data_IF_941592143195
#
_entry.id   IF_941592143195
#
_cell.length_a   1.000
_cell.length_b   1.000
_cell.length_c   1.000
_cell.angle_alpha   90.00
_cell.angle_beta   90.00
_cell.angle_gamma   90.00
#
_symmetry.space_group_name_H-M   'P 1'
#
loop_
_entity.id
_entity.type
_entity.pdbx_description
1 polymer ?
#
# COMPACT_ATOMS: atom_id res chain seq x y z
N UNK A 1 53.23 -46.91 6.50
CA UNK A 1 52.63 -45.98 5.65
C UNK A 1 52.49 -45.05 6.28
N UNK A 2 52.65 -43.58 5.76
CA UNK A 2 52.51 -42.46 5.97
C UNK A 2 51.35 -41.80 6.62
N UNK A 3 51.62 -41.90 8.24
CA UNK A 3 50.41 -40.67 9.07
C UNK A 3 50.48 -39.76 8.55
N UNK A 4 51.17 -38.82 7.71
CA UNK A 4 51.65 -37.91 7.12
C UNK A 4 50.71 -37.21 6.37
N UNK A 5 50.53 -38.45 5.09
CA UNK A 5 49.71 -38.69 3.78
C UNK A 5 48.09 -38.89 4.25
N UNK A 6 47.96 -39.61 5.23
CA UNK A 6 46.41 -39.44 5.48
C UNK A 6 45.97 -37.99 6.09
N UNK A 7 46.79 -38.12 7.13
CA UNK A 7 46.57 -35.96 7.54
C UNK A 7 46.24 -35.29 6.32
N UNK A 8 47.34 -34.92 5.77
CA UNK A 8 47.08 -33.93 4.50
C UNK A 8 45.63 -34.40 3.57
N UNK A 9 45.40 -35.67 3.29
CA UNK A 9 44.18 -35.96 3.00
C UNK A 9 42.79 -35.35 3.58
N UNK A 10 42.68 -35.41 4.82
CA UNK A 10 42.02 -35.23 5.73
C UNK A 10 41.59 -33.78 5.97
N UNK A 11 42.92 -32.78 5.93
CA UNK A 11 43.36 -31.37 5.96
C UNK A 11 42.27 -30.50 4.34
N UNK A 12 42.40 -31.55 3.22
CA UNK A 12 41.65 -31.25 1.98
C UNK A 12 40.71 -31.35 2.08
N UNK A 13 39.96 -32.48 2.51
CA UNK A 13 38.85 -32.61 2.65
C UNK A 13 37.54 -31.92 3.25
N UNK A 14 38.52 -31.65 4.57
CA UNK A 14 37.70 -30.93 5.52
C UNK A 14 37.99 -29.45 4.78
N UNK A 15 39.18 -28.88 3.97
CA UNK A 15 38.74 -27.51 3.14
C UNK A 15 37.52 -27.86 2.05
N UNK A 16 37.58 -28.33 1.40
CA UNK A 16 36.99 -29.04 0.42
C UNK A 16 35.21 -28.52 0.62
N UNK A 17 34.71 -29.29 2.27
CA UNK A 17 33.60 -29.05 2.72
C UNK A 17 33.09 -28.04 3.26
N UNK A 18 34.15 -26.95 3.81
CA UNK A 18 34.33 -25.61 4.05
C UNK A 18 34.11 -24.46 2.74
N UNK A 19 34.11 -24.74 1.74
CA UNK A 19 34.20 -24.01 0.48
C UNK A 19 32.70 -24.32 -0.04
N UNK A 20 32.69 -25.94 -0.07
CA UNK A 20 31.04 -26.40 -0.35
C UNK A 20 29.86 -25.46 0.93
N UNK A 21 29.86 -25.08 1.77
CA UNK A 21 29.04 -24.64 3.31
C UNK A 21 29.36 -23.09 2.43
N UNK A 22 29.69 -22.54 2.25
CA UNK A 22 30.34 -21.32 1.62
C UNK A 22 29.16 -20.96 0.88
N UNK A 23 29.20 -21.99 -0.52
CA UNK A 23 28.17 -21.59 -1.66
C UNK A 23 27.33 -21.75 -1.37
N UNK A 24 26.80 -22.16 -0.50
CA UNK A 24 24.81 -22.41 -0.15
C UNK A 24 24.65 -21.43 0.07
N UNK A 25 25.44 -20.48 1.15
CA UNK A 25 25.24 -19.28 2.12
C UNK A 25 24.97 -18.04 0.67
N UNK A 26 25.92 -18.34 0.10
CA UNK A 26 26.14 -17.45 -1.64
C UNK A 26 25.01 -17.55 -1.79
N UNK A 27 24.05 -18.41 -2.33
CA UNK A 27 23.01 -18.85 -3.25
C UNK A 27 21.90 -18.35 -2.51
N UNK A 28 21.84 -18.83 -1.13
CA UNK A 28 20.46 -18.51 -0.44
C UNK A 28 20.22 -16.44 -0.31
N UNK A 29 21.65 -16.14 0.01
CA UNK A 29 22.18 -14.75 -0.10
C UNK A 29 21.31 -13.90 -1.55
N UNK A 30 21.57 -14.85 -2.38
CA UNK A 30 21.25 -14.29 -3.94
C UNK A 30 19.61 -14.58 -4.37
N UNK A 31 19.02 -15.36 -3.85
CA UNK A 31 17.66 -15.82 -3.64
C UNK A 31 16.40 -14.47 -2.96
N UNK A 32 17.36 -13.87 -2.31
CA UNK A 32 16.38 -12.47 -2.08
C UNK A 32 16.67 -11.40 -2.85
N UNK A 33 17.40 -10.94 -3.75
CA UNK A 33 17.99 -9.96 -4.69
C UNK A 33 17.97 -10.31 -5.99
N UNK A 34 16.98 -11.45 -6.49
CA UNK A 34 17.40 -12.20 -7.96
C UNK A 34 15.55 -13.06 -8.03
N UNK A 35 15.24 -12.90 -9.23
CA UNK A 35 13.96 -13.10 -9.83
C UNK A 35 12.97 -12.69 -10.34
N UNK A 36 11.65 -12.93 -10.49
CA UNK A 36 10.35 -12.53 -10.46
C UNK A 36 9.42 -12.58 -9.09
N UNK A 37 8.85 -11.85 -9.07
CA UNK A 37 7.31 -11.55 -7.85
C UNK A 37 6.14 -10.76 -8.31
N UNK A 38 5.08 -11.44 -8.01
CA UNK A 38 3.68 -10.39 -8.24
C UNK A 38 3.25 -10.14 -7.65
N UNK A 39 3.07 -8.58 -7.21
CA UNK A 39 2.01 -7.45 -5.83
C UNK A 39 1.26 -7.75 -6.48
N UNK A 40 0.01 -8.49 -5.55
CA UNK A 40 -1.29 -7.98 -5.73
C UNK A 40 -1.60 -6.51 -5.40
N UNK A 41 -2.19 -5.14 -5.72
CA UNK A 41 -1.75 -4.46 -5.45
C UNK A 41 -3.54 -3.86 -5.41
N UNK A 42 -4.16 -2.75 -4.87
CA UNK A 42 -5.25 -1.93 -5.09
C UNK A 42 -4.34 -0.62 -5.63
N UNK A 43 -5.33 -0.54 -6.88
CA UNK A 43 -5.68 1.05 -8.08
C UNK A 43 -5.07 2.23 -6.77
N UNK A 44 -5.57 2.28 -5.65
CA UNK A 44 -5.69 3.71 -5.25
C UNK A 44 -4.72 3.40 -3.94
N UNK A 45 -3.61 2.30 -4.32
CA UNK A 45 -2.15 2.75 -3.70
C UNK A 45 -0.82 2.34 -4.99
N UNK A 46 -1.41 2.43 -6.17
CA UNK A 46 -0.14 2.44 -7.32
C UNK A 46 0.78 3.53 -7.37
N UNK A 47 0.26 4.63 -6.55
CA UNK A 47 1.49 5.47 -6.89
C UNK A 47 2.71 5.16 -6.09
N UNK A 48 2.15 5.10 -4.74
CA UNK A 48 3.10 4.62 -3.65
C UNK A 48 3.61 3.33 -3.31
N UNK A 49 3.22 2.30 -4.10
CA UNK A 49 3.19 0.76 -4.82
C UNK A 49 4.46 1.10 -5.60
N UNK A 50 4.54 1.87 -6.92
CA UNK A 50 5.02 2.28 -7.65
C UNK A 50 6.92 2.72 -7.81
N UNK A 51 6.74 4.22 -6.74
CA UNK A 51 7.54 4.90 -6.22
C UNK A 51 8.50 3.60 -5.04
N UNK A 52 7.86 2.45 -4.49
CA UNK A 52 8.80 1.68 -3.34
C UNK A 52 9.51 0.55 -4.26
N UNK A 53 8.33 0.24 -5.29
CA UNK A 53 9.22 -0.60 -6.38
C UNK A 53 10.43 -0.06 -7.33
N UNK A 54 10.13 1.38 -7.95
CA UNK A 54 11.47 1.45 -8.72
C UNK A 54 12.98 1.48 -7.75
N UNK A 55 12.60 2.25 -6.33
CA UNK A 55 13.73 2.70 -5.66
C UNK A 55 14.03 1.16 -5.16
N UNK A 56 13.49 -0.44 -4.49
CA UNK A 56 13.42 -1.31 -4.43
C UNK A 56 14.89 -1.84 -5.41
N UNK A 57 14.58 -1.66 -7.05
CA UNK A 57 14.91 -2.62 -8.57
C UNK A 57 15.90 -2.18 -8.54
N UNK A 58 16.06 0.07 -8.16
CA UNK A 58 16.94 0.06 -8.56
C UNK A 58 18.15 -0.39 -7.73
N UNK A 59 17.85 -0.70 -6.47
CA UNK A 59 19.03 -1.46 -5.65
C UNK A 59 19.23 -2.60 -5.52
N UNK A 60 18.23 -3.42 -6.60
CA UNK A 60 18.85 -4.67 -6.59
C UNK A 60 18.10 -4.95 -8.45
N UNK A 61 19.03 -4.31 -8.75
CA UNK A 61 18.71 -4.71 -10.54
C UNK A 61 18.13 -5.76 -11.39
N UNK A 62 18.37 -7.51 -10.84
CA UNK A 62 18.20 -8.98 -10.83
C UNK A 62 16.88 -8.95 -10.04
N UNK A 63 16.12 -8.25 -9.39
CA UNK A 63 15.09 -8.38 -9.12
C UNK A 63 13.62 -7.54 -9.97
N UNK A 64 12.76 -8.61 -10.06
CA UNK A 64 11.58 -7.99 -10.91
C UNK A 64 9.85 -7.90 -9.93
N UNK A 65 9.20 -6.98 -9.37
CA UNK A 65 8.25 -7.26 -9.19
C UNK A 65 7.26 -6.49 -10.40
N UNK A 66 6.41 -7.55 -10.68
CA UNK A 66 5.31 -7.16 -11.66
C UNK A 66 4.15 -6.46 -10.46
N UNK A 67 3.61 -5.68 -11.24
CA UNK A 67 1.69 -5.35 -10.52
C UNK A 67 0.82 -5.87 -11.06
N UNK A 68 -0.17 -6.66 -10.55
CA UNK A 68 -1.01 -7.08 -10.57
C UNK A 68 -2.58 -5.99 -9.93
N UNK A 69 -3.20 -4.68 -10.40
CA UNK A 69 -3.74 -3.73 -10.00
C UNK A 69 -5.32 -4.86 -9.72
N UNK A 70 -5.86 -4.82 -8.70
CA UNK A 70 -6.90 -5.55 -8.76
C UNK A 70 -7.74 -4.57 -7.37
N UNK A 71 -9.07 -4.28 -7.53
CA UNK A 71 -9.79 -4.08 -6.20
C UNK A 71 -9.78 -4.73 -5.34
N UNK A 72 -9.36 -4.21 -3.95
CA UNK A 72 -8.62 -4.44 -2.46
C UNK A 72 -9.43 -6.02 -2.81
N UNK A 73 -10.71 -6.41 -2.47
CA UNK A 73 -11.00 -7.60 -2.40
C UNK A 73 -10.80 -9.00 -3.41
N UNK A 74 -10.14 -8.58 -4.51
CA UNK A 74 -9.85 -9.78 -5.41
C UNK A 74 -8.36 -9.27 -4.77
N UNK A 75 -7.31 -8.25 -4.50
CA UNK A 75 -6.14 -8.51 -3.97
C UNK A 75 -5.96 -9.65 -2.97
N UNK A 76 -6.85 -9.34 -1.74
CA UNK A 76 -7.04 -10.17 -0.93
C UNK A 76 -7.67 -12.19 -0.94
N UNK A 77 -8.86 -11.46 -2.00
CA UNK A 77 -8.95 -13.53 -2.16
C UNK A 77 -7.51 -14.10 -3.09
N UNK A 78 -6.97 -13.14 -3.93
CA UNK A 78 -5.52 -13.86 -4.62
C UNK A 78 -4.47 -14.22 -3.58
N UNK A 79 -4.46 -13.34 -2.91
CA UNK A 79 -3.58 -14.01 -1.45
C UNK A 79 -3.94 -15.49 -0.54
N UNK A 80 -5.19 -15.10 -0.28
CA UNK A 80 -5.80 -15.96 0.36
C UNK A 80 -5.90 -17.73 -0.33
N UNK A 81 -5.96 -17.47 -1.41
CA UNK A 81 -5.76 -18.52 -2.76
C UNK A 81 -4.45 -19.13 -3.17
N UNK A 82 -3.31 -18.33 -2.62
CA UNK A 82 -1.74 -18.62 -2.97
C UNK A 82 -1.27 -18.04 -4.22
N UNK A 83 -2.38 -17.36 -5.33
CA UNK A 83 -1.67 -17.18 -6.77
C UNK A 83 -1.13 -15.83 -6.60
N UNK A 84 -0.92 -15.30 -5.49
CA UNK A 84 0.68 -14.08 -5.29
C UNK A 84 0.59 -14.21 -4.08
N UNK A 85 1.93 -14.34 -4.04
CA UNK A 85 3.44 -14.61 -2.30
C UNK A 85 2.76 -13.17 -1.76
N UNK A 86 2.64 -11.92 -2.40
CA UNK A 86 2.66 -10.50 -1.87
C UNK A 86 1.53 -9.49 -2.63
N UNK A 87 0.59 -8.81 -1.43
CA UNK A 87 0.09 -8.13 -1.28
C UNK A 87 0.00 -6.67 -0.98
N UNK A 88 -0.48 -5.79 -1.28
CA UNK A 88 -0.26 -4.03 -0.84
C UNK A 88 -1.83 -3.82 -0.70
N UNK A 89 -1.79 -4.10 0.46
CA UNK A 89 -3.74 -3.18 0.97
C UNK A 89 -4.06 -2.35 2.03
N UNK A 90 -5.20 -1.84 2.41
CA UNK A 90 -5.41 -0.92 3.49
C UNK A 90 -6.04 -0.94 4.36
N UNK A 91 -5.90 -2.61 4.28
CA UNK A 91 -6.08 -3.34 6.27
C UNK A 91 -5.37 -4.41 6.05
N UNK A 92 -5.28 -5.70 7.36
CA UNK A 92 -4.74 -6.37 7.43
C UNK A 92 -5.73 -7.35 7.21
N UNK A 93 -5.45 -8.75 7.15
CA UNK A 93 -6.33 -10.35 7.49
C UNK A 93 -7.22 -10.51 8.12
N UNK A 94 -8.49 -10.40 8.35
CA UNK A 94 -8.74 -10.99 9.38
C UNK A 94 -8.61 -12.30 10.26
N UNK A 95 -8.89 -12.35 11.24
CA UNK A 95 -8.57 -13.95 12.34
C UNK A 95 -8.89 -14.97 11.01
N UNK A 96 -9.81 -14.89 10.75
CA UNK A 96 -10.45 -16.54 9.68
C UNK A 96 -10.10 -16.42 8.20
N UNK A 97 -9.65 -15.47 7.76
CA UNK A 97 -8.90 -15.22 6.41
C UNK A 97 -7.20 -15.33 6.62
N UNK A 98 -6.47 -15.17 7.46
CA UNK A 98 -5.45 -15.61 7.74
C UNK A 98 -5.09 -17.32 8.45
N UNK A 99 -6.53 -17.80 8.81
CA UNK A 99 -6.77 -19.14 8.91
C UNK A 99 -6.96 -20.19 7.72
N UNK A 100 -7.68 -19.78 6.90
CA UNK A 100 -7.79 -19.92 4.79
C UNK A 100 -6.65 -19.45 4.62
N UNK A 101 -6.03 -19.05 4.52
CA UNK A 101 -4.44 -18.14 4.30
C UNK A 101 -3.56 -20.11 4.67
N UNK A 102 -3.44 -20.14 5.70
CA UNK A 102 -2.49 -21.05 6.18
C UNK A 102 -3.48 -22.59 5.65
N UNK A 103 -4.63 -22.66 5.60
CA UNK A 103 -4.80 -24.04 5.56
C UNK A 103 -4.99 -24.28 3.81
N UNK A 104 -4.54 -23.16 2.80
CA UNK A 104 -4.27 -23.55 1.47
C UNK A 104 -2.81 -23.47 1.21
N UNK A 105 -1.96 -22.98 1.90
CA UNK A 105 -0.87 -22.55 2.04
C UNK A 105 0.10 -23.49 2.60
N UNK A 106 -0.18 -23.60 3.77
CA UNK A 106 0.53 -24.25 4.43
C UNK A 106 1.67 -22.65 5.18
N UNK A 107 1.43 -21.87 5.04
CA UNK A 107 2.16 -20.18 5.76
C UNK A 107 1.52 -19.68 6.33
N UNK A 108 2.65 -19.13 7.35
CA UNK A 108 1.69 -18.04 8.72
C UNK A 108 2.43 -16.75 7.49
N UNK A 109 1.65 -15.98 6.84
CA UNK A 109 1.92 -14.60 6.14
C UNK A 109 2.26 -13.70 7.59
N UNK A 110 3.22 -12.39 6.70
CA UNK A 110 4.21 -11.64 8.08
C UNK A 110 3.31 -9.86 7.20
N UNK A 111 2.73 -9.76 8.08
CA UNK A 111 1.72 -8.29 7.75
C UNK A 111 2.63 -7.24 8.45
N UNK A 112 3.37 -6.09 7.21
CA UNK A 112 4.09 -5.71 7.53
C UNK A 112 3.22 -3.58 7.74
N UNK A 113 3.19 -3.27 8.26
CA UNK A 113 2.76 -1.86 8.43
C UNK A 113 3.57 -0.60 7.65
N UNK A 114 3.38 -0.12 6.84
CA UNK A 114 4.37 0.65 5.76
C UNK A 114 3.90 2.43 5.99
N UNK A 115 2.23 2.56 5.78
CA UNK A 115 2.11 3.98 6.04
C UNK A 115 0.83 4.41 6.48
N UNK A 116 0.22 5.51 6.45
CA UNK A 116 -1.36 5.86 6.27
C UNK A 116 -1.47 6.33 5.41
N UNK A 117 -2.78 6.15 4.58
CA UNK A 117 -3.36 7.52 3.32
C UNK A 117 -4.48 7.24 4.13
N UNK A 118 -5.63 7.94 3.19
CA UNK A 118 -6.59 8.32 3.51
C UNK A 118 -8.15 8.10 2.56
N UNK A 119 -8.88 7.92 2.86
CA UNK A 119 -10.04 8.25 1.26
C UNK A 119 -10.69 9.75 1.78
N UNK A 120 -10.37 10.06 0.44
CA UNK A 120 -10.34 11.66 0.49
C UNK A 120 -12.06 11.95 -1.00
N UNK A 121 -12.34 13.17 -0.53
CA UNK A 121 -13.93 13.89 -1.55
C UNK A 121 -12.95 14.91 -2.47
N UNK A 122 -12.93 14.80 -3.97
CA UNK A 122 -12.73 15.51 -4.38
C UNK A 122 -14.03 15.99 -5.79
N UNK A 123 -13.53 17.65 -5.41
CA UNK A 123 -14.72 18.09 -6.96
C UNK A 123 -13.65 18.84 -7.89
N UNK A 124 -15.03 19.25 -8.71
CA UNK A 124 -14.21 19.98 -9.90
C UNK A 124 -13.84 21.71 -8.82
N UNK A 125 -12.96 22.40 -9.77
CA UNK A 125 -12.61 24.12 -9.15
C UNK A 125 -13.50 24.74 -9.10
N UNK A 126 -14.52 24.39 -10.37
CA UNK A 126 -15.88 25.15 -10.64
C UNK A 126 -17.11 24.97 -9.66
N UNK A 127 -16.59 24.03 -8.74
CA UNK A 127 -17.91 23.22 -7.59
C UNK A 127 -18.07 24.38 -6.85
N UNK A 128 -19.55 24.28 -6.20
CA UNK A 128 -19.82 25.33 -5.60
C UNK A 128 -20.01 24.39 -4.18
N UNK A 129 -19.85 23.32 -3.91
CA UNK A 129 -19.67 22.52 -2.71
C UNK A 129 -18.19 22.65 -2.11
N UNK A 130 -18.41 22.90 -0.98
CA UNK A 130 -16.99 23.80 -0.05
C UNK A 130 -16.40 22.58 0.58
N UNK A 131 -17.29 21.69 1.65
CA UNK A 131 -16.89 20.57 2.55
C UNK A 131 -18.26 19.54 2.51
N UNK A 132 -17.25 18.33 3.08
CA UNK A 132 -18.53 17.10 2.91
C UNK A 132 -18.52 17.16 4.46
N UNK A 133 -19.94 16.99 5.07
CA UNK A 133 -20.89 17.10 6.26
C UNK A 133 -20.84 15.77 6.35
N UNK A 134 -20.11 15.52 7.52
CA UNK A 134 -20.02 14.17 7.90
C UNK A 134 -21.35 13.35 8.73
N UNK A 135 -22.18 14.20 9.05
CA UNK A 135 -23.42 13.30 10.15
C UNK A 135 -24.16 13.03 8.97
N UNK A 136 -24.45 14.01 7.34
CA UNK A 136 -25.23 13.62 6.28
C UNK A 136 -24.75 12.52 5.27
N UNK A 137 -23.16 12.26 5.46
CA UNK A 137 -22.76 11.49 4.30
C UNK A 137 -23.01 10.01 4.30
N UNK A 138 -23.84 8.83 5.31
CA UNK A 138 -24.42 8.30 5.26
C UNK A 138 -25.22 8.00 4.01
N UNK A 139 -26.01 8.81 4.55
CA UNK A 139 -27.55 8.60 3.55
C UNK A 139 -27.47 9.23 2.52
N UNK A 140 -26.25 10.36 2.33
CA UNK A 140 -25.76 11.09 0.51
C UNK A 140 -25.55 9.77 -0.24
N UNK A 141 -24.48 9.04 0.56
CA UNK A 141 -24.13 8.15 -0.68
C UNK A 141 -25.06 6.74 -0.30
N UNK A 142 -25.57 6.27 0.09
CA UNK A 142 -26.42 5.25 -0.35
C UNK A 142 -27.92 5.90 -0.62
N UNK A 143 -28.23 7.23 -0.85
CA UNK A 143 -29.38 7.89 -1.91
C UNK A 143 -29.42 7.19 -3.33
N UNK A 144 -30.43 6.83 -3.80
CA UNK A 144 -30.70 6.84 -5.22
C UNK A 144 -30.38 7.93 -6.37
N UNK A 145 -30.18 9.30 -5.93
CA UNK A 145 -29.76 10.48 -6.63
C UNK A 145 -28.27 10.40 -6.13
N UNK A 146 -27.94 9.70 -5.46
CA UNK A 146 -25.96 9.48 -5.07
C UNK A 146 -25.37 10.57 -6.35
N UNK A 147 -24.52 11.76 -5.79
CA UNK A 147 -23.84 12.30 -7.17
C UNK A 147 -22.23 11.74 -6.31
N UNK A 148 -22.08 10.71 -5.63
CA UNK A 148 -20.61 10.24 -5.72
C UNK A 148 -20.24 9.53 -6.28
N UNK A 149 -18.94 9.46 -6.90
CA UNK A 149 -18.47 8.78 -8.16
C UNK A 149 -17.01 8.36 -7.17
N UNK A 150 -16.94 6.57 -7.26
CA UNK A 150 -15.83 5.83 -6.47
C UNK A 150 -14.79 5.27 -7.65
N UNK A 151 -13.91 4.86 -7.11
CA UNK A 151 -12.87 4.45 -8.29
C UNK A 151 -12.73 2.59 -7.78
N UNK A 152 -13.93 2.50 -7.60
CA UNK A 152 -14.27 1.14 -7.73
C UNK A 152 -15.00 0.33 -6.94
N UNK A 153 -16.07 -0.42 -7.15
CA UNK A 153 -17.51 -0.67 -6.29
C UNK A 153 -16.98 -1.57 -4.98
N UNK A 154 -15.91 -1.74 -4.87
CA UNK A 154 -14.88 -2.73 -4.14
C UNK A 154 -13.70 -2.53 -3.48
N UNK A 155 -13.31 -1.13 -3.93
CA UNK A 155 -11.67 -0.78 -3.72
C UNK A 155 -11.93 -0.16 -2.40
N UNK A 156 -10.43 -0.48 -2.01
CA UNK A 156 -10.39 -0.09 -0.54
C UNK A 156 -10.67 1.31 -0.66
N UNK A 157 -11.28 2.34 -0.93
CA UNK A 157 -11.54 3.59 -0.65
C UNK A 157 -13.54 3.21 -0.13
N UNK A 158 -14.06 2.12 -0.95
CA UNK A 158 -14.87 2.21 -0.76
C UNK A 158 -15.51 1.58 0.56
N UNK A 159 -14.55 0.48 0.88
CA UNK A 159 -14.32 -0.18 2.09
C UNK A 159 -14.41 0.25 3.01
N UNK A 160 -13.21 1.25 3.06
CA UNK A 160 -13.28 2.04 4.50
C UNK A 160 -14.46 2.62 4.80
N UNK A 161 -15.13 3.32 3.67
CA UNK A 161 -16.29 4.42 4.06
C UNK A 161 -17.18 3.29 4.75
N UNK A 162 -18.06 2.07 3.79
CA UNK A 162 -18.36 1.28 4.27
C UNK A 162 -18.27 0.88 5.92
N UNK A 163 -16.91 0.87 6.16
CA UNK A 163 -16.87 0.14 7.75
C UNK A 163 -16.59 1.81 8.25
N UNK A 164 -16.39 2.72 8.34
CA UNK A 164 -16.18 3.81 9.21
C UNK A 164 -17.67 4.70 9.56
N UNK A 165 -18.45 4.35 8.06
CA UNK A 165 -19.96 4.78 8.35
C UNK A 165 -21.34 3.83 9.18
N UNK A 166 -20.43 2.58 8.74
CA UNK A 166 -21.51 1.55 9.58
C UNK A 166 -22.62 1.00 8.37
N UNK A 167 -22.30 1.40 7.39
CA UNK A 167 -23.37 0.50 6.33
C UNK A 167 -22.85 -0.59 5.01
N UNK A 168 -24.06 -1.24 4.97
CA UNK A 168 -24.19 -2.14 3.86
C UNK A 168 -25.12 -1.84 2.61
N UNK A 169 -24.75 -1.62 1.44
CA UNK A 169 -25.51 -1.78 0.44
C UNK A 169 -26.42 -3.01 0.09
N UNK A 170 -27.79 -2.47 -0.20
CA UNK A 170 -28.77 -3.47 -0.02
C UNK A 170 -28.78 -4.07 -1.97
N UNK A 171 -29.69 -5.11 -2.09
CA UNK A 171 -29.17 -5.33 -4.04
C UNK A 171 -29.80 -4.85 -5.06
N UNK A 172 -30.34 -3.75 -4.50
CA UNK A 172 -30.95 -2.87 -5.43
C UNK A 172 -30.13 -1.32 -5.76
N UNK A 173 -29.38 -1.21 -4.83
CA UNK A 173 -28.45 -0.27 -4.71
C UNK A 173 -27.55 -0.03 -5.77
N UNK A 174 -26.91 1.24 -6.05
CA UNK A 174 -26.13 0.72 -7.38
C UNK A 174 -25.33 2.11 -7.16
N UNK A 175 -23.44 1.66 -7.35
CA UNK A 175 -22.84 2.77 -6.95
C UNK A 175 -22.40 3.03 -8.31
N UNK A 176 -22.35 4.55 -8.39
CA UNK A 176 -21.17 5.20 -9.61
C UNK A 176 -19.61 4.82 -9.34
N UNK A 177 -19.28 4.25 -10.16
CA UNK A 177 -17.67 4.10 -10.15
C UNK A 177 -17.07 4.08 -11.73
N UNK A 178 -15.77 4.19 -11.48
CA UNK A 178 -14.79 4.01 -12.85
C UNK A 178 -14.00 3.21 -11.81
N UNK A 179 -13.00 2.21 -13.02
CA UNK A 179 -11.80 1.50 -12.44
C UNK A 179 -10.82 1.86 -11.52
N UNK A 180 -10.49 3.08 -11.78
CA UNK A 180 -9.42 3.86 -10.83
C UNK A 180 -9.33 5.44 -10.46
N UNK A 181 -9.07 6.24 -9.65
CA UNK A 181 -9.11 7.53 -8.92
C UNK A 181 -8.67 8.28 -10.11
N UNK A 182 -7.99 8.13 -11.70
CA UNK A 182 -7.62 8.68 -12.41
C UNK A 182 -8.93 9.27 -13.23
N UNK A 183 -9.58 7.96 -13.47
CA UNK A 183 -10.77 7.99 -14.21
C UNK A 183 -11.84 9.17 -13.74
N UNK A 184 -11.93 8.49 -12.15
CA UNK A 184 -12.70 9.45 -11.40
C UNK A 184 -12.37 11.12 -11.44
N UNK A 185 -10.88 11.64 -11.22
CA UNK A 185 -10.30 12.78 -11.43
C UNK A 185 -10.83 13.46 -13.02
N UNK A 186 -11.00 13.04 -13.65
CA UNK A 186 -11.30 13.12 -15.39
C UNK A 186 -12.90 13.45 -15.36
N UNK A 187 -13.63 12.59 -14.82
CA UNK A 187 -15.31 12.92 -15.04
C UNK A 187 -15.56 13.89 -14.05
N UNK A 188 -14.41 13.71 -12.91
CA UNK A 188 -15.12 14.98 -11.72
C UNK A 188 -14.54 16.47 -12.53
N UNK A 189 -13.35 16.55 -13.00
CA UNK A 189 -13.42 17.96 -13.59
C UNK A 189 -14.05 18.68 -14.61
N UNK A 190 -15.03 17.61 -15.00
CA UNK A 190 -15.90 17.86 -16.33
C UNK A 190 -17.83 18.02 -15.81
N UNK A 191 -17.91 17.43 -14.24
CA UNK A 191 -18.85 17.61 -13.82
C UNK A 191 -19.15 18.15 -12.43
N UNK A 192 -19.15 19.47 -12.25
CA UNK A 192 -18.95 20.48 -11.67
C UNK A 192 -20.14 19.84 -9.85
N UNK A 193 -21.43 19.21 -10.60
CA UNK A 193 -22.49 18.76 -9.21
C UNK A 193 -21.89 17.20 -8.80
N UNK A 194 -20.98 16.74 -8.93
CA UNK A 194 -20.39 15.43 -8.41
C UNK A 194 -19.65 15.40 -7.61
N UNK A 195 -19.27 14.35 -6.70
CA UNK A 195 -17.66 14.14 -5.56
C UNK A 195 -17.20 13.23 -6.00
N UNK A 196 -15.91 13.19 -6.34
CA UNK A 196 -15.25 11.85 -6.50
C UNK A 196 -14.88 11.45 -5.38
N UNK A 197 -14.37 10.17 -5.03
CA UNK A 197 -14.17 9.40 -3.83
C UNK A 197 -12.93 8.44 -4.35
N UNK A 198 -12.00 8.84 -4.04
CA UNK A 198 -10.58 8.55 -4.14
C UNK A 198 -9.89 8.33 -3.30
N UNK A 199 -8.84 7.48 -3.08
CA UNK A 199 -7.00 7.97 -2.18
C UNK A 199 -6.36 8.94 -2.12
N UNK A 200 -5.75 9.33 -1.26
CA UNK A 200 -4.90 10.63 -0.99
C UNK A 200 -3.84 10.25 -1.95
N UNK A 201 -3.34 9.07 -1.96
CA UNK A 201 -1.94 8.48 -3.00
C UNK A 201 -2.15 9.01 -4.26
N UNK A 202 -3.40 9.42 -4.54
CA UNK A 202 -3.75 10.05 -6.11
C UNK A 202 -2.85 11.10 -6.62
N UNK A 203 -3.47 12.48 -5.31
CA UNK A 203 -2.76 13.38 -5.39
C UNK A 203 -2.31 13.73 -4.07
N UNK A 204 -1.20 12.87 -3.21
CA UNK A 204 -0.38 13.84 -2.58
C UNK A 204 1.11 14.11 -2.68
N UNK A 205 1.06 13.32 -3.85
CA UNK A 205 2.83 13.73 -4.13
C UNK A 205 3.02 15.20 -5.61
N UNK A 206 2.92 16.14 -4.45
CA UNK A 206 2.88 17.14 -5.05
C UNK A 206 4.25 17.82 -5.98
N UNK A 207 4.78 17.24 -5.97
CA UNK A 207 5.96 17.47 -7.35
C UNK A 207 5.95 16.40 -8.18
N UNK A 208 4.83 15.82 -8.45
CA UNK A 208 4.64 15.17 -9.72
C UNK A 208 3.84 16.04 -10.95
N UNK A 209 4.45 15.80 -11.97
CA UNK A 209 3.63 16.84 -13.03
C UNK A 209 1.81 16.10 -13.01
N UNK A 210 1.93 14.78 -12.98
CA UNK A 210 0.32 14.67 -13.47
C UNK A 210 -0.35 14.70 -11.91
N UNK A 211 0.14 15.25 -10.96
CA UNK A 211 -0.78 15.43 -9.70
C UNK A 211 -0.97 17.01 -9.63
N UNK A 212 0.07 17.84 -10.26
CA UNK A 212 0.16 19.07 -10.45
C UNK A 212 -1.12 19.42 -11.17
N UNK A 213 -1.25 18.92 -12.65
CA UNK A 213 -2.27 18.67 -13.49
C UNK A 213 -3.20 18.63 -12.76
N UNK A 214 -3.68 17.31 -12.37
CA UNK A 214 -4.95 17.01 -11.45
C UNK A 214 -5.41 17.93 -10.45
N UNK A 215 -4.66 18.43 -9.85
CA UNK A 215 -4.48 19.34 -8.76
C UNK A 215 -5.09 20.95 -8.92
N UNK A 216 -4.95 21.19 -10.67
CA UNK A 216 -5.33 22.57 -11.35
C UNK A 216 -7.03 22.33 -11.76
N UNK A 217 -7.54 21.06 -11.88
CA UNK A 217 -8.74 20.48 -12.34
C UNK A 217 -9.91 20.59 -11.00
N UNK A 218 -9.45 19.74 -9.96
CA UNK A 218 -10.15 19.36 -9.02
C UNK A 218 -9.39 19.93 -7.69
N UNK A 219 -10.12 19.82 -6.67
CA UNK A 219 -9.61 20.44 -5.04
C UNK A 219 -10.30 19.13 -4.27
N UNK A 220 -9.35 19.01 -3.24
CA UNK A 220 -9.80 18.48 -2.27
C UNK A 220 -10.96 19.02 -0.76
N UNK A 221 -11.94 18.42 -0.80
CA UNK A 221 -13.11 18.72 0.50
C UNK A 221 -12.12 18.86 1.69
N UNK A 222 -12.56 19.38 2.51
CA UNK A 222 -12.45 18.99 3.96
C UNK A 222 -13.84 18.39 4.80
N UNK A 223 -13.43 17.30 5.78
CA UNK A 223 -14.56 16.65 6.37
C UNK A 223 -15.15 17.92 6.94
N UNK A 224 -16.43 18.21 7.27
CA UNK A 224 -16.92 19.00 8.65
C UNK A 224 -17.53 17.58 9.63
N UNK A 225 -16.70 17.49 10.63
CA UNK A 225 -17.52 17.06 11.85
C UNK A 225 -18.54 17.58 12.58
N UNK A 226 -19.15 16.91 13.04
CA UNK A 226 -20.14 17.12 13.89
C UNK A 226 -20.00 18.26 15.67
N UNK A 227 -19.18 18.54 15.46
CA UNK A 227 -18.44 20.07 16.43
C UNK A 227 -18.67 21.48 15.13
N UNK A 228 -18.23 21.15 14.26
CA UNK A 228 -18.28 22.27 13.51
C UNK A 228 -17.26 22.18 13.06
N UNK A 229 -15.78 21.54 13.50
CA UNK A 229 -14.84 21.62 12.78
C UNK A 229 -14.68 21.15 11.38
N UNK A 230 -13.74 21.36 10.16
CA UNK A 230 -13.47 21.57 9.56
C UNK A 230 -11.93 20.82 9.38
N UNK A 231 -11.73 19.46 8.92
CA UNK A 231 -10.37 18.92 8.89
C UNK A 231 -9.84 18.29 7.27
N UNK A 232 -9.20 18.40 7.07
CA UNK A 232 -8.24 18.34 5.94
C UNK A 232 -7.33 17.05 6.08
N UNK A 233 -7.43 16.18 4.59
CA UNK A 233 -6.46 14.83 5.16
C UNK A 233 -4.65 15.24 4.60
N UNK A 234 -4.38 16.15 5.63
CA UNK A 234 -2.94 16.57 6.09
C UNK A 234 -2.10 15.49 6.82
N UNK A 235 -0.55 15.05 6.17
CA UNK A 235 -0.08 14.45 7.29
C UNK A 235 -0.06 14.35 8.69
N UNK A 236 -0.46 15.65 9.52
CA UNK A 236 -0.14 16.07 10.79
C UNK A 236 -1.87 15.15 11.59
N UNK A 237 -3.07 15.19 10.71
CA UNK A 237 -4.22 14.88 10.63
C UNK A 237 -4.23 13.28 10.64
N UNK A 238 -3.58 13.01 9.60
CA UNK A 238 -3.50 11.61 9.56
C UNK A 238 -2.76 10.89 10.65
N UNK A 239 -1.63 11.40 11.04
CA UNK A 239 -0.45 10.88 11.82
C UNK A 239 -1.40 10.75 13.55
N UNK A 240 -2.53 11.64 13.70
CA UNK A 240 -3.16 11.93 14.80
C UNK A 240 -4.34 10.88 14.71
N UNK A 241 -4.52 10.75 13.83
CA UNK A 241 -6.21 9.77 13.76
C UNK A 241 -7.06 10.87 13.56
N UNK A 242 -7.36 11.94 13.65
CA UNK A 242 -8.12 13.12 13.27
C UNK A 242 -9.09 13.38 12.23
N UNK A 243 -8.58 12.88 11.20
CA UNK A 243 -8.95 12.49 10.10
C UNK A 243 -10.01 11.69 9.52
N UNK A 244 -11.03 11.77 9.77
CA UNK A 244 -12.24 10.45 10.21
C UNK A 244 -12.13 9.24 9.07
N UNK A 245 -12.03 9.09 7.44
CA UNK A 245 -11.65 8.42 6.68
C UNK A 245 -9.67 7.78 6.34
N UNK A 246 -8.89 7.89 7.55
CA UNK A 246 -7.74 7.61 7.74
C UNK A 246 -7.85 6.26 6.95
N UNK A 247 -7.15 5.50 6.85
CA UNK A 247 -6.71 4.16 6.01
C UNK A 247 -5.04 3.95 6.69
N UNK A 248 -5.01 2.61 6.97
CA UNK A 248 -3.43 2.27 6.78
C UNK A 248 -2.99 1.42 5.99
N UNK A 249 -2.02 1.22 5.33
CA UNK A 249 -1.18 0.08 4.61
C UNK A 249 -0.32 -0.60 4.48
N UNK A 250 -0.72 -1.77 4.40
CA UNK A 250 -0.38 -2.90 4.92
C UNK A 250 0.46 -3.47 3.75
N UNK A 251 1.66 -4.05 3.55
CA UNK A 251 1.94 -5.07 2.74
C UNK A 251 2.05 -6.66 3.43
N UNK A 252 1.38 -7.40 3.06
CA UNK A 252 1.22 -8.50 3.57
C UNK A 252 2.13 -10.04 2.24
N UNK A 253 2.51 -10.25 3.08
CA UNK A 253 3.94 -11.55 2.43
C UNK A 253 3.21 -12.92 3.03
N UNK A 254 2.99 -13.49 2.16
CA UNK A 254 2.84 -14.98 2.33
C UNK A 254 3.65 -15.97 1.40
N UNK A 255 5.25 -15.45 1.47
CA UNK A 255 6.04 -16.50 1.20
C UNK A 255 6.24 -17.21 2.54
N UNK A 256 6.77 -18.39 1.88
CA UNK A 256 7.40 -19.72 2.71
C UNK A 256 8.52 -19.90 3.52
N UNK A 257 9.25 -18.80 2.92
CA UNK A 257 10.75 -18.57 3.23
C UNK A 257 11.05 -17.29 3.05
N UNK A 258 12.69 -17.00 3.39
CA UNK A 258 12.74 -15.48 2.76
C UNK A 258 13.08 -15.21 1.72
N UNK A 259 12.65 -14.46 1.08
CA UNK A 259 12.85 -14.22 -0.55
C UNK A 259 12.37 -12.81 -1.08
N UNK A 260 12.70 -12.14 -2.24
CA UNK A 260 11.84 -10.86 -2.37
C UNK A 260 11.22 -10.15 -1.91
N UNK A 261 10.02 -10.86 -1.81
CA UNK A 261 8.45 -10.16 -0.79
C UNK A 261 9.05 -9.93 0.71
N UNK A 262 9.72 -10.98 1.16
CA UNK A 262 10.53 -10.62 3.00
C UNK A 262 11.60 -9.71 2.74
N UNK A 263 12.07 -9.52 1.18
CA UNK A 263 13.43 -8.43 1.32
C UNK A 263 12.67 -7.21 1.20
N UNK A 264 11.67 -7.28 -0.04
CA UNK A 264 10.71 -5.74 -0.02
C UNK A 264 10.16 -5.01 0.64
N UNK A 265 9.58 -5.92 1.80
CA UNK A 265 8.43 -5.92 3.16
C UNK A 265 9.87 -4.92 4.40
N UNK A 266 10.67 -5.79 4.16
CA UNK A 266 12.18 -5.17 4.75
C UNK A 266 12.50 -3.87 4.63
N UNK A 267 12.56 -3.96 3.02
CA UNK A 267 12.65 -2.49 2.58
C UNK A 267 11.82 -1.33 2.53
N UNK A 268 10.23 -2.03 2.48
CA UNK A 268 9.25 -0.53 2.62
C UNK A 268 9.73 -0.29 4.35
N UNK A 269 9.67 -0.50 5.10
CA UNK A 269 9.69 -0.90 7.02
C UNK A 269 10.98 -0.19 7.00
N UNK A 270 12.28 -0.26 6.50
CA UNK A 270 13.53 0.23 6.52
C UNK A 270 13.25 2.08 6.41
N UNK A 271 14.36 3.05 7.13
CA UNK A 271 14.46 4.40 6.71
C UNK A 271 14.32 4.81 5.58
N UNK A 272 14.92 4.28 4.02
CA UNK A 272 14.85 4.37 2.96
C UNK A 272 13.65 4.51 2.26
N UNK A 273 12.43 2.88 2.85
CA UNK A 273 11.41 3.06 2.23
C UNK A 273 10.53 4.25 2.97
N UNK A 274 10.45 4.51 3.96
CA UNK A 274 9.80 5.70 4.79
C UNK A 274 9.89 6.77 4.58
N UNK A 275 11.45 6.81 3.34
CA UNK A 275 11.52 8.36 3.03
C UNK A 275 10.85 8.53 2.08
N UNK A 276 10.77 7.55 1.12
CA UNK A 276 10.17 7.08 0.19
C UNK A 276 8.52 6.91 0.36
N UNK A 277 7.36 6.86 1.77
CA UNK A 277 6.20 7.30 2.19
C UNK A 277 6.19 8.79 1.72
N UNK A 278 7.08 9.35 2.80
CA UNK A 278 6.95 10.62 3.53
C UNK A 278 7.04 11.14 2.04
N UNK A 279 8.14 11.37 0.99
CA UNK A 279 7.76 12.22 -0.14
C UNK A 279 6.49 12.14 -0.83
N UNK A 280 5.74 10.85 -1.15
CA UNK A 280 4.86 11.06 -1.86
C UNK A 280 3.34 11.48 -0.92
N UNK A 281 3.94 12.04 0.32
CA UNK A 281 3.11 13.07 0.63
C UNK A 281 2.19 12.36 1.65
N UNK A 282 2.03 10.92 1.91
CA UNK A 282 1.47 10.23 2.69
C UNK A 282 2.48 9.91 4.18
N UNK A 283 1.69 9.76 5.55
CA UNK A 283 2.32 9.61 6.49
C UNK A 283 3.20 8.19 6.65
N UNK A 284 4.17 8.16 6.87
CA UNK A 284 5.38 6.99 7.29
C UNK A 284 4.88 6.34 8.64
N UNK A 285 4.62 5.05 8.46
CA UNK A 285 4.68 4.41 10.00
C UNK A 285 5.32 4.25 10.91
N UNK A 286 7.04 4.02 10.57
CA UNK A 286 7.98 4.24 10.92
C UNK A 286 8.54 5.33 11.18
N UNK A 287 8.53 5.81 12.23
CA UNK A 287 9.43 7.43 12.29
C UNK A 287 10.72 7.53 12.89
N UNK A 288 11.62 7.34 12.08
CA UNK A 288 12.98 7.36 12.27
C UNK A 288 13.45 8.69 12.05
N UNK A 289 14.12 9.19 13.74
CA UNK A 289 14.44 10.19 14.21
C UNK A 289 16.07 10.67 13.68
N UNK A 290 16.55 11.67 13.15
CA UNK A 290 16.95 12.18 12.72
C UNK A 290 18.35 12.48 14.02
N UNK A 291 19.25 11.63 14.44
CA UNK A 291 20.41 12.43 15.28
C UNK A 291 21.85 12.59 14.50
N UNK A 292 21.66 13.99 14.82
CA UNK A 292 22.80 14.55 14.24
C UNK A 292 23.95 14.89 15.39
N UNK A 293 25.01 13.41 15.39
CA UNK A 293 25.94 13.88 16.18
C UNK A 293 26.82 14.70 15.73
N UNK A 294 27.08 16.08 16.31
CA UNK A 294 28.30 17.17 16.56
C UNK A 294 29.24 16.56 17.05
N UNK A 295 30.20 15.69 16.32
CA UNK A 295 31.69 15.82 16.62
C UNK A 295 32.52 16.91 16.91
N UNK A 296 32.51 17.52 18.11
CA UNK A 296 33.63 18.62 17.92
C UNK A 296 34.91 18.05 17.92
N UNK A 297 35.72 18.89 17.29
CA UNK A 297 36.77 18.95 17.21
C UNK A 297 37.55 19.32 18.01
#
# INVERSE_FOLDING_TARGET
MNNRLIIRSIVFLAFLIICISCQEDIKKKQAYRQGKITLAIDPSLMNLGSALVEVFQSSYPETKILFKPEVEDLVIADLLNGKVPIAMTTRDLFAEEAGILYNHTNVTYISTQIACDATIFVVSKESSIKEIDQTSLKSNIISNDSKFVFDGGNSSNFNNLKKKLGFKLTKNQKINSFSNGKEVIQFISKNSTHIGIIGLDVLSEENNNEVKEFLSKVRILPIKRADGKLIDPTVPNLREGIYPFTKRVFLLNAENSFKIGSSFSRFCGSQRGQLIVKRAGLQPYYLYERRIELHGR
#
